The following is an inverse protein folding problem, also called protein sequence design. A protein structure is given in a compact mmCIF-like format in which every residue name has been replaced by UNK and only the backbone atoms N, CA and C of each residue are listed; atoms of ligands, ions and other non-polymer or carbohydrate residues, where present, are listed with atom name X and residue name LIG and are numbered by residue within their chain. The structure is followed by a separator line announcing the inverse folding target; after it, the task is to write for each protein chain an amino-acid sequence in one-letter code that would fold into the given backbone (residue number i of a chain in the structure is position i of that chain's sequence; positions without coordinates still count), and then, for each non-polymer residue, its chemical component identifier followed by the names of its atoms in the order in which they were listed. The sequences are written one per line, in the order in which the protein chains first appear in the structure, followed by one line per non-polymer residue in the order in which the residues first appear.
data_IF_854135151462
#
_entry.id   IF_854135151462
#
_cell.length_a   1.000
_cell.length_b   1.000
_cell.length_c   1.000
_cell.angle_alpha   90.00
_cell.angle_beta   90.00
_cell.angle_gamma   90.00
#
_symmetry.space_group_name_H-M   'P 1'
#
loop_
_entity.id
_entity.type
_entity.pdbx_description
1 polymer ?
#
# COMPACT_ATOMS: atom_id res chain seq x y z
N UNK A 1 9.25 13.10 15.28
CA UNK A 1 8.05 12.85 16.80
C UNK A 1 6.86 12.14 15.68
N UNK A 2 5.90 11.26 16.37
CA UNK A 2 4.91 10.53 16.04
C UNK A 2 4.16 11.26 15.43
N UNK A 3 3.56 12.68 15.76
CA UNK A 3 2.68 13.88 15.04
C UNK A 3 3.59 14.28 13.64
N UNK A 4 4.88 13.89 13.38
CA UNK A 4 5.40 14.33 12.10
C UNK A 4 4.85 13.64 11.11
N UNK A 5 5.30 11.91 11.47
CA UNK A 5 5.04 11.23 10.69
C UNK A 5 3.55 10.70 10.26
N UNK A 6 2.67 11.31 11.47
CA UNK A 6 1.43 10.86 11.29
C UNK A 6 1.15 12.11 9.66
N UNK A 7 1.69 13.41 10.14
CA UNK A 7 1.60 14.64 9.12
C UNK A 7 2.09 14.45 7.68
N UNK A 8 3.53 13.71 7.67
CA UNK A 8 3.57 12.95 6.63
C UNK A 8 3.13 12.39 5.55
N UNK A 9 2.52 10.96 6.44
CA UNK A 9 1.53 10.50 6.16
C UNK A 9 0.17 10.75 5.30
N UNK A 10 -0.34 11.76 6.23
CA UNK A 10 -1.72 11.96 5.58
C UNK A 10 -1.39 12.86 4.07
N UNK A 11 0.48 13.10 4.40
CA UNK A 11 0.41 14.12 3.04
C UNK A 11 0.46 13.43 1.74
N UNK A 12 1.42 12.35 1.67
CA UNK A 12 1.09 10.70 0.79
C UNK A 12 -0.25 10.43 0.56
N UNK A 13 -1.14 10.22 1.70
CA UNK A 13 -2.35 9.60 1.14
C UNK A 13 -3.04 10.76 0.60
N UNK A 14 -3.40 11.96 0.90
CA UNK A 14 -3.91 13.18 -0.31
C UNK A 14 -3.31 13.32 -1.56
N UNK A 15 -1.82 13.43 -2.08
CA UNK A 15 -1.42 12.87 -2.77
C UNK A 15 -1.87 12.19 -4.04
N UNK A 16 -1.93 11.02 -3.42
CA UNK A 16 -2.53 9.82 -4.00
C UNK A 16 -4.06 9.43 -4.40
N UNK A 17 -4.65 10.45 -3.55
CA UNK A 17 -6.28 10.14 -3.67
C UNK A 17 -6.46 11.07 -4.79
N UNK A 18 -5.63 12.42 -5.05
CA UNK A 18 -5.41 13.23 -6.21
C UNK A 18 -5.06 12.24 -7.42
N UNK A 19 -4.90 11.32 -7.52
CA UNK A 19 -4.20 10.89 -8.88
C UNK A 19 -4.86 9.60 -9.08
N UNK A 20 -5.39 9.05 -8.08
CA UNK A 20 -6.21 7.28 -8.29
C UNK A 20 -6.94 7.08 -6.98
N UNK A 21 -7.11 5.42 -6.90
CA UNK A 21 -7.81 5.03 -5.75
C UNK A 21 -6.50 4.90 -5.02
N UNK A 22 -7.13 4.42 -3.68
CA UNK A 22 -6.04 4.32 -2.32
C UNK A 22 -6.95 3.43 -2.06
N UNK A 23 -6.12 2.17 -1.51
CA UNK A 23 -6.53 0.98 -0.47
C UNK A 23 -5.30 0.67 0.35
N UNK A 24 -5.86 0.60 1.78
CA UNK A 24 -4.81 -0.63 2.42
C UNK A 24 -4.89 -2.15 2.55
N UNK A 25 -4.18 -2.90 2.59
CA UNK A 25 -4.11 -3.73 2.33
C UNK A 25 -3.25 -4.75 3.45
N UNK A 26 -3.63 -5.85 4.38
CA UNK A 26 -2.52 -5.98 5.79
C UNK A 26 -3.04 -7.27 5.77
N UNK A 27 -1.81 -8.34 6.43
CA UNK A 27 -1.92 -9.41 6.81
C UNK A 27 -1.83 -9.29 8.27
N UNK A 28 -2.65 -8.48 8.94
CA UNK A 28 -3.03 -8.55 10.48
C UNK A 28 -4.83 -8.52 10.47
N UNK A 29 -5.50 -8.79 11.79
CA UNK A 29 -6.10 -8.95 11.44
C UNK A 29 -7.47 -8.19 11.65
N UNK A 30 -8.65 -8.16 11.29
CA UNK A 30 -9.48 -6.80 10.86
C UNK A 30 -9.33 -6.42 12.18
N UNK A 31 -9.33 -4.98 11.89
CA UNK A 31 -9.54 -3.98 13.07
C UNK A 31 -8.37 -3.71 13.67
N UNK A 32 -7.24 -4.35 13.16
CA UNK A 32 -5.52 -4.04 14.16
C UNK A 32 -5.28 -2.93 13.22
N UNK A 33 -5.58 -2.38 11.99
CA UNK A 33 -5.13 -1.38 11.32
C UNK A 33 -5.76 0.11 11.95
N UNK A 34 -7.22 -0.35 12.92
CA UNK A 34 -8.10 0.65 13.21
C UNK A 34 -7.75 0.87 14.86
N UNK A 35 -6.96 0.04 15.52
CA UNK A 35 -6.40 0.13 16.50
C UNK A 35 -5.90 0.49 17.26
N UNK A 36 -4.01 0.54 16.16
CA UNK A 36 -3.22 0.65 15.95
C UNK A 36 -3.04 2.15 15.34
N UNK A 37 -3.82 2.37 14.20
CA UNK A 37 -4.17 4.02 14.17
C UNK A 37 -4.68 5.08 14.95
N UNK A 38 -5.75 4.76 15.83
CA UNK A 38 -6.09 5.22 16.83
C UNK A 38 -4.77 5.58 17.76
N UNK A 39 -4.35 4.58 18.17
CA UNK A 39 -3.24 4.70 19.31
C UNK A 39 -2.31 5.27 18.70
N UNK A 40 -1.55 5.08 17.88
CA UNK A 40 -0.39 5.86 17.54
C UNK A 40 -0.17 6.87 16.21
N UNK A 41 -0.80 6.99 15.02
CA UNK A 41 -1.54 7.77 14.22
C UNK A 41 -2.51 8.04 13.79
N UNK A 42 -3.63 8.91 14.67
CA UNK A 42 -5.16 9.36 14.94
C UNK A 42 -5.51 10.24 13.37
N UNK A 43 -4.37 10.90 13.32
CA UNK A 43 -4.23 11.56 12.32
C UNK A 43 -4.68 10.67 10.47
N UNK A 44 -4.00 9.91 10.29
CA UNK A 44 -4.26 9.05 9.36
C UNK A 44 -5.36 8.38 9.51
N UNK A 45 -5.73 7.84 10.43
CA UNK A 45 -6.97 7.15 10.76
C UNK A 45 -8.03 8.11 10.51
N UNK A 46 -7.97 9.46 10.98
CA UNK A 46 -9.49 10.15 10.59
C UNK A 46 -9.56 10.60 8.90
N UNK A 47 -8.11 10.68 8.64
CA UNK A 47 -8.03 10.82 7.47
C UNK A 47 -8.80 10.01 6.34
N UNK A 48 -8.38 8.61 6.92
CA UNK A 48 -8.57 7.57 5.95
C UNK A 48 -10.26 7.69 5.95
N UNK A 49 -10.85 7.50 7.28
CA UNK A 49 -12.11 7.79 7.48
C UNK A 49 -13.00 8.55 6.40
N UNK A 50 -12.64 9.60 6.86
CA UNK A 50 -13.26 10.84 5.85
C UNK A 50 -13.42 10.84 4.47
N UNK A 51 -12.25 9.95 4.12
CA UNK A 51 -12.07 9.80 2.68
C UNK A 51 -12.40 8.46 2.35
N UNK A 52 -12.93 7.90 3.04
CA UNK A 52 -13.39 6.08 2.93
C UNK A 52 -12.44 5.65 1.94
N UNK A 53 -10.63 5.53 2.76
CA UNK A 53 -10.18 4.37 2.34
C UNK A 53 -10.55 3.40 2.71
N UNK A 54 -10.44 2.23 1.96
CA UNK A 54 -10.21 0.81 2.40
C UNK A 54 -9.59 0.17 2.84
N UNK A 55 -10.03 -0.40 4.32
CA UNK A 55 -8.83 -1.41 4.62
C UNK A 55 -9.25 -2.39 4.71
N UNK A 56 -8.09 -3.48 4.07
CA UNK A 56 -8.59 -4.96 3.60
C UNK A 56 -7.55 -5.54 4.57
N UNK A 57 -8.19 -6.26 5.68
CA UNK A 57 -7.45 -7.69 6.09
C UNK A 57 -7.06 -8.91 5.00
N UNK A 58 -6.32 -9.07 4.72
CA UNK A 58 -5.77 -9.70 3.51
C UNK A 58 -5.87 -11.59 4.68
N UNK A 59 -5.38 -11.54 5.72
CA UNK A 59 -5.48 -12.84 6.62
C UNK A 59 -6.93 -13.30 6.82
N UNK A 60 -7.72 -11.76 7.39
CA UNK A 60 -9.16 -12.60 8.10
C UNK A 60 -9.96 -13.07 6.54
N UNK A 61 -9.72 -12.35 5.48
CA UNK A 61 -10.38 -12.77 4.38
C UNK A 61 -10.03 -14.09 3.64
N UNK A 62 -8.59 -14.30 3.45
CA UNK A 62 -7.74 -15.06 2.93
C UNK A 62 -7.74 -16.73 3.44
N UNK A 63 -7.32 -16.46 4.85
CA UNK A 63 -6.13 -17.27 5.75
C UNK A 63 -7.09 -18.87 5.57
N UNK A 64 -8.17 -18.62 5.51
CA UNK A 64 -9.46 -19.92 5.57
C UNK A 64 -9.20 -20.28 3.83
N UNK A 65 -8.93 -20.22 3.27
CA UNK A 65 -8.93 -20.51 1.84
C UNK A 65 -7.16 -20.95 1.57
N UNK A 66 -6.01 -20.05 2.00
CA UNK A 66 -4.42 -20.72 2.04
C UNK A 66 -4.20 -20.90 3.31
N UNK A 67 -4.39 -21.85 3.75
CA UNK A 67 -3.99 -21.92 5.48
C UNK A 67 -2.20 -21.75 5.57
N UNK A 68 -1.55 -21.00 6.30
CA UNK A 68 -0.31 -21.01 6.63
C UNK A 68 0.63 -20.24 5.32
N UNK A 69 0.22 -19.97 4.46
CA UNK A 69 0.41 -18.98 3.18
C UNK A 69 0.51 -17.55 3.53
N UNK A 70 0.36 -17.07 4.29
CA UNK A 70 0.42 -15.44 4.29
C UNK A 70 0.98 -14.48 3.23
N UNK A 71 1.67 -15.06 1.83
CA UNK A 71 1.80 -14.50 0.83
C UNK A 71 0.69 -14.64 0.11
N UNK A 72 0.00 -15.99 -0.19
CA UNK A 72 -1.20 -15.76 -1.16
C UNK A 72 -2.24 -14.71 -0.59
N UNK A 73 -2.54 -14.81 0.78
CA UNK A 73 -3.65 -13.59 1.32
C UNK A 73 -3.44 -12.40 0.43
N UNK A 74 -1.94 -12.01 0.08
CA UNK A 74 -2.16 -10.49 -0.34
C UNK A 74 -1.87 -10.86 -1.45
N UNK A 75 -1.86 -11.70 -2.46
CA UNK A 75 -2.06 -12.18 -3.91
C UNK A 75 -3.45 -11.98 -4.45
N UNK A 76 -4.07 -12.65 -3.30
CA UNK A 76 -5.51 -12.68 -3.47
C UNK A 76 -6.13 -11.32 -3.23
N UNK A 77 -5.70 -11.17 -2.32
CA UNK A 77 -6.37 -9.62 -1.93
C UNK A 77 -6.22 -8.64 -3.07
N UNK A 78 -4.77 -8.15 -3.73
CA UNK A 78 -4.55 -7.37 -4.13
C UNK A 78 -5.30 -7.77 -5.94
N UNK A 79 -5.41 -8.96 -6.53
CA UNK A 79 -6.14 -9.27 -7.52
C UNK A 79 -7.86 -8.82 -6.88
N UNK A 80 -7.87 -9.12 -6.10
CA UNK A 80 -10.05 -8.94 -5.66
C UNK A 80 -10.08 -7.53 -5.61
N UNK A 81 -9.04 -6.72 -5.12
CA UNK A 81 -9.52 -5.02 -5.05
C UNK A 81 -9.33 -4.39 -6.22
N UNK A 82 -8.17 -4.72 -6.99
CA UNK A 82 -8.08 -3.82 -8.41
C UNK A 82 -9.46 -4.58 -8.98
N UNK A 83 -9.64 -5.84 -9.44
CA UNK A 83 -10.96 -6.12 -10.10
C UNK A 83 -11.76 -5.40 -9.61
N UNK A 84 -12.64 -5.29 -8.83
CA UNK A 84 -13.41 -4.20 -7.96
C UNK A 84 -13.68 -2.69 -8.22
N UNK A 85 -12.11 -2.18 -7.79
CA UNK A 85 -11.70 -1.09 -8.18
C UNK A 85 -12.28 -0.35 -9.64
N UNK A 86 -11.69 -1.90 -10.63
CA UNK A 86 -11.67 -1.45 -12.39
C UNK A 86 -11.91 -2.48 -12.98
N UNK A 87 -13.86 -2.55 -12.80
CA UNK A 87 -13.84 -4.07 -13.26
C UNK A 87 -14.30 -3.97 -15.22
N UNK A 88 -13.94 -2.87 -15.89
CA UNK A 88 -13.63 -3.07 -17.07
C UNK A 88 -12.45 -2.50 -18.05
N UNK A 89 -11.42 -2.36 -17.22
CA UNK A 89 -10.12 -1.66 -17.28
C UNK A 89 -9.26 -2.04 -18.21
N UNK A 90 -8.56 -1.43 -19.09
CA UNK A 90 -7.65 -1.72 -19.73
C UNK A 90 -6.21 -1.38 -19.17
N UNK A 91 -5.18 -0.82 -19.53
CA UNK A 91 -4.04 -0.50 -19.00
C UNK A 91 -3.98 0.39 -17.60
N UNK A 92 -3.71 -0.26 -16.53
CA UNK A 92 -3.46 0.35 -15.48
C UNK A 92 -2.03 0.73 -14.93
N UNK A 93 -2.27 2.03 -14.69
CA UNK A 93 -0.94 2.16 -13.50
C UNK A 93 -1.08 1.99 -12.05
N UNK A 94 -0.28 1.12 -11.10
CA UNK A 94 -0.22 0.68 -9.60
C UNK A 94 0.66 0.84 -9.54
N UNK A 95 0.77 1.96 -7.98
CA UNK A 95 1.72 1.98 -6.98
C UNK A 95 1.39 1.28 -5.82
N UNK A 96 2.19 0.34 -5.74
CA UNK A 96 2.63 -0.57 -4.23
C UNK A 96 3.68 0.26 -3.56
N UNK A 97 3.13 0.22 -1.86
CA UNK A 97 4.25 0.57 -1.19
C UNK A 97 3.67 -0.53 0.17
N UNK A 98 5.16 -1.03 0.51
CA UNK A 98 5.27 -1.81 1.21
C UNK A 98 6.12 -1.99 2.34
N UNK A 99 6.88 -2.64 3.42
CA UNK A 99 7.61 -3.23 4.05
C UNK A 99 8.09 -4.78 3.86
N UNK A 100 7.81 -5.54 3.57
CA UNK A 100 7.38 -7.06 3.32
C UNK A 100 8.06 -7.80 1.86
N UNK A 101 8.06 -8.55 1.75
CA UNK A 101 8.16 -9.12 0.28
C UNK A 101 7.16 -9.98 0.25
N UNK A 102 5.74 -9.74 0.80
CA UNK A 102 4.59 -10.44 0.65
C UNK A 102 3.86 -9.53 -0.19
N UNK A 103 3.94 -7.99 -0.16
CA UNK A 103 3.57 -7.16 -1.09
C UNK A 103 3.99 -6.98 -2.41
N UNK A 104 5.64 -7.32 -2.56
CA UNK A 104 6.87 -7.34 -3.75
C UNK A 104 6.14 -8.59 -4.56
N UNK A 105 5.56 -9.89 -3.50
CA UNK A 105 5.15 -11.13 -4.91
C UNK A 105 3.58 -11.01 -4.98
N UNK A 106 3.41 -9.77 -4.32
CA UNK A 106 1.22 -9.62 -5.03
C UNK A 106 1.25 -8.77 -5.73
N UNK A 107 2.50 -8.02 -5.98
CA UNK A 107 2.27 -6.94 -7.10
C UNK A 107 3.26 -7.41 -8.49
N UNK A 108 4.25 -8.14 -7.69
CA UNK A 108 4.38 -9.27 -9.21
C UNK A 108 3.20 -10.38 -9.87
N UNK A 109 3.02 -10.52 -9.09
CA UNK A 109 1.74 -11.37 -9.50
C UNK A 109 0.45 -10.63 -10.07
N UNK A 110 0.41 -9.55 -9.41
CA UNK A 110 -0.61 -8.15 -10.23
C UNK A 110 -0.13 -8.22 -11.70
N UNK A 111 1.03 -7.69 -11.69
CA UNK A 111 1.87 -7.32 -13.43
C UNK A 111 1.95 -8.81 -14.44
N UNK A 112 1.88 -10.07 -14.00
CA UNK A 112 1.39 -11.25 -14.63
C UNK A 112 -0.37 -11.24 -14.80
N UNK A 113 -1.12 -11.25 -14.23
CA UNK A 113 -2.39 -10.58 -14.39
C UNK A 113 -3.06 -9.48 -15.72
N UNK A 114 -1.93 -8.52 -15.52
CA UNK A 114 -2.06 -7.13 -16.35
C UNK A 114 -0.90 -6.90 -16.88
N UNK A 115 -1.05 -7.51 -18.06
CA UNK A 115 0.45 -7.45 -18.91
C UNK A 115 0.59 -6.24 -19.78
N UNK A 116 -0.33 -5.36 -20.05
CA UNK A 116 -0.48 -4.21 -20.27
C UNK A 116 -0.38 -3.01 -19.41
N UNK A 117 -0.73 -3.20 -18.16
CA UNK A 117 -0.47 -2.40 -16.67
C UNK A 117 0.92 -2.12 -16.84
N UNK A 118 1.07 -1.09 -15.69
CA UNK A 118 2.02 -0.53 -15.56
C UNK A 118 2.17 -0.95 -13.75
N UNK A 119 3.02 -1.65 -13.26
CA UNK A 119 3.03 -2.51 -11.85
C UNK A 119 4.26 -1.69 -11.15
N UNK A 120 4.39 -0.65 -10.24
CA UNK A 120 5.16 -0.50 -9.54
C UNK A 120 5.32 -0.76 -7.78
N UNK A 121 6.85 -1.00 -7.35
CA UNK A 121 6.56 -1.13 -5.89
C UNK A 121 8.17 -1.30 -5.88
N UNK A 122 7.64 0.10 -4.40
CA UNK A 122 8.79 0.71 -3.57
C UNK A 122 8.46 -0.34 -2.28
N UNK A 123 9.80 -0.75 -1.89
CA UNK A 123 9.82 -1.72 -0.68
C UNK A 123 10.90 -0.70 0.44
N UNK A 124 9.58 -0.54 1.49
CA UNK A 124 10.54 -0.15 2.78
C UNK A 124 11.29 -1.13 3.53
N UNK A 125 11.95 -0.54 4.13
CA UNK A 125 13.07 -0.75 5.22
C UNK A 125 12.13 -1.63 6.29
N UNK A 126 12.06 -2.84 6.57
CA UNK A 126 11.77 -3.93 7.67
C UNK A 126 12.35 -3.07 8.94
N UNK A 127 11.54 -3.28 9.85
CA UNK A 127 11.57 -2.61 11.47
C UNK A 127 12.54 -1.57 11.52
N UNK A 128 12.04 -0.24 10.59
CA UNK A 128 12.52 1.16 10.43
C UNK A 128 12.31 1.19 12.55
N UNK A 129 13.54 2.56 12.81
CA UNK A 129 13.24 3.71 13.80
C UNK A 129 11.83 4.09 13.15
N UNK A 130 11.12 5.31 14.12
CA UNK A 130 10.62 6.53 13.95
C UNK A 130 11.18 7.23 12.70
N UNK A 131 12.21 7.59 12.51
CA UNK A 131 13.07 8.78 11.92
C UNK A 131 13.22 8.29 10.67
N UNK A 132 13.84 7.06 10.73
CA UNK A 132 14.13 6.13 9.43
C UNK A 132 12.94 6.09 9.01
N UNK A 133 11.69 5.49 9.26
CA UNK A 133 10.09 5.49 8.53
C UNK A 133 10.19 7.03 7.95
N UNK A 134 10.23 8.08 8.57
CA UNK A 134 10.09 9.40 8.29
C UNK A 134 10.87 9.84 7.34
N UNK A 135 12.11 9.60 7.13
CA UNK A 135 12.77 9.74 6.15
C UNK A 135 12.42 9.25 4.93
N UNK A 136 11.78 7.89 5.12
CA UNK A 136 11.44 6.70 4.03
C UNK A 136 9.91 7.62 3.33
N UNK A 137 8.97 8.02 4.03
CA UNK A 137 7.34 8.19 3.38
C UNK A 137 8.18 9.82 2.69
N UNK A 138 8.88 10.57 3.30
CA UNK A 138 9.52 11.63 2.57
C UNK A 138 10.19 12.07 1.24
N UNK A 139 11.45 10.77 1.11
CA UNK A 139 11.78 10.12 0.17
C UNK A 139 10.26 9.79 -0.93
N UNK A 140 9.86 8.97 -0.79
CA UNK A 140 8.46 8.67 -1.43
C UNK A 140 7.81 9.96 -2.30
N UNK A 141 7.59 10.96 -1.06
CA UNK A 141 6.48 12.19 -0.90
C UNK A 141 7.08 13.01 -2.24
N UNK A 142 8.28 13.07 -1.96
CA UNK A 142 9.45 13.94 -2.58
C UNK A 142 9.64 13.55 -3.81
N UNK A 143 9.34 12.65 -4.66
CA UNK A 143 9.89 11.89 -5.51
C UNK A 143 8.43 11.34 -6.13
N UNK A 144 7.32 11.80 -5.48
CA UNK A 144 5.43 10.85 -5.86
C UNK A 144 5.27 10.89 -6.89
N UNK A 145 5.28 12.41 -7.69
CA UNK A 145 5.32 12.81 -9.02
C UNK A 145 5.79 11.84 -10.16
N UNK A 146 7.44 11.73 -9.83
CA UNK A 146 7.87 11.42 -10.94
C UNK A 146 7.70 9.59 -10.91
N UNK A 147 7.28 8.56 -9.66
CA UNK A 147 6.97 8.23 -9.27
C UNK A 147 5.81 7.44 -10.05
N UNK A 148 4.91 8.42 -10.42
CA UNK A 148 3.51 7.89 -10.39
C UNK A 148 4.15 8.33 -11.85
N UNK A 149 4.14 9.26 -13.06
CA UNK A 149 4.71 9.47 -14.48
C UNK A 149 5.70 8.86 -15.01
N UNK A 150 6.37 7.66 -14.20
CA UNK A 150 7.02 6.77 -14.89
C UNK A 150 6.53 5.69 -15.68
N UNK A 151 6.67 6.29 -17.02
CA UNK A 151 6.11 5.01 -17.98
C UNK A 151 6.78 3.42 -18.63
N UNK A 152 6.39 2.85 -16.98
CA UNK A 152 7.14 1.57 -17.02
C UNK A 152 6.93 0.68 -15.83
N UNK A 153 7.20 -0.71 -15.41
CA UNK A 153 7.05 -1.12 -14.24
C UNK A 153 8.64 -1.17 -13.56
N UNK A 154 8.66 -1.36 -12.20
CA UNK A 154 9.61 -1.53 -11.26
C UNK A 154 9.47 -2.17 -10.07
N UNK A 155 10.48 -2.23 -9.54
CA UNK A 155 10.73 -2.84 -7.60
C UNK A 155 11.81 -2.22 -7.85
N UNK A 156 11.86 -1.18 -7.11
CA UNK A 156 12.38 -0.77 -5.40
C UNK A 156 12.57 -0.45 -4.08
N UNK A 157 13.79 -1.18 -3.58
CA UNK A 157 14.36 -0.97 -2.34
C UNK A 157 14.22 0.45 -1.57
N UNK A 158 14.01 1.22 -0.91
CA UNK A 158 14.26 2.24 -0.09
C UNK A 158 15.38 2.13 0.46
N UNK A 159 16.93 2.80 0.21
CA UNK A 159 17.91 2.67 1.49
C UNK A 159 17.79 3.62 2.53
N UNK A 160 17.63 3.93 3.28
CA UNK A 160 17.74 5.41 3.91
C UNK A 160 18.29 5.38 5.16
#
# INVERSE_FOLDING_TARGET
MLEDLDTLVVSLLRDALQLGRVCVITNAETGWVELSGARFLPGVLQFMYKHNIKIVSARSTYERYYPGSPEDWKIEAFACEVKKMFPFSGELNVLVLGDSMSELQAAHALAQDLPESRVKAVAFQESPSVDQLQRQIFVVLSSFQEIVEYDGSFDVQLVC
#
